data_IF_333772835274
#
_entry.id   IF_333772835274
#
_cell.length_a   1.000
_cell.length_b   1.000
_cell.length_c   1.000
_cell.angle_alpha   90.00
_cell.angle_beta   90.00
_cell.angle_gamma   90.00
#
_symmetry.space_group_name_H-M   'P 1'
#
loop_
_entity.id
_entity.type
_entity.pdbx_description
1 polymer ?
2 non-polymer ?
3 water ?
#
# COMPACT_ATOMS: atom_id res chain seq x y z
N UNK A 1 2.10 -8.13 -9.85
CA UNK A 1 2.15 -7.16 -10.98
C UNK A 1 2.80 -5.86 -10.51
N UNK A 2 3.34 -5.10 -11.46
CA UNK A 2 3.99 -3.83 -11.15
C UNK A 2 2.99 -2.79 -10.66
N UNK A 3 1.77 -2.87 -11.17
CA UNK A 3 0.71 -1.96 -10.76
C UNK A 3 -0.45 -2.84 -10.34
N UNK A 4 -0.88 -2.67 -9.09
CA UNK A 4 -1.96 -3.46 -8.54
C UNK A 4 -3.16 -2.58 -8.22
N UNK A 5 -4.34 -3.03 -8.63
CA UNK A 5 -5.56 -2.28 -8.37
C UNK A 5 -6.32 -2.93 -7.22
N UNK A 6 -6.68 -2.12 -6.23
CA UNK A 6 -7.43 -2.61 -5.08
C UNK A 6 -8.85 -2.06 -5.04
N UNK A 7 -9.84 -2.89 -5.41
CA UNK A 7 -11.23 -2.43 -5.38
C UNK A 7 -11.57 -2.10 -3.93
N UNK A 8 -12.41 -1.09 -3.71
CA UNK A 8 -12.77 -0.70 -2.35
C UNK A 8 -14.11 0.02 -2.28
N UNK A 9 -14.83 -0.21 -1.19
CA UNK A 9 -16.13 0.43 -1.00
C UNK A 9 -15.94 1.92 -0.76
N UNK A 10 -14.69 2.33 -0.53
CA UNK A 10 -14.40 3.74 -0.31
C UNK A 10 -13.66 4.34 -1.50
N UNK A 11 -13.61 3.58 -2.59
CA UNK A 11 -12.92 4.05 -3.79
C UNK A 11 -11.71 3.20 -4.09
N UNK A 12 -11.55 2.80 -5.36
CA UNK A 12 -10.42 1.96 -5.75
C UNK A 12 -9.08 2.62 -5.46
N UNK A 13 -8.10 1.80 -5.08
CA UNK A 13 -6.76 2.29 -4.79
C UNK A 13 -5.80 1.77 -5.84
N UNK A 14 -5.02 2.67 -6.43
CA UNK A 14 -4.04 2.27 -7.44
C UNK A 14 -2.69 2.22 -6.76
N UNK A 15 -2.12 1.02 -6.69
CA UNK A 15 -0.85 0.80 -6.02
C UNK A 15 0.33 0.51 -6.94
N UNK A 16 1.28 1.43 -6.94
CA UNK A 16 2.48 1.30 -7.76
C UNK A 16 3.47 0.38 -7.05
N UNK A 17 3.16 -0.91 -7.08
CA UNK A 17 3.94 -1.96 -6.45
C UNK A 17 5.44 -1.92 -6.78
N UNK A 18 5.76 -1.98 -8.07
CA UNK A 18 7.14 -1.96 -8.52
C UNK A 18 7.82 -0.63 -8.16
N UNK A 19 7.15 0.47 -8.47
CA UNK A 19 7.71 1.79 -8.17
C UNK A 19 8.08 1.91 -6.70
N UNK A 20 7.24 1.37 -5.82
CA UNK A 20 7.52 1.45 -4.39
C UNK A 20 8.85 0.82 -3.98
N UNK A 21 9.34 -0.13 -4.76
CA UNK A 21 10.62 -0.75 -4.42
C UNK A 21 11.78 0.21 -4.64
N UNK A 22 11.50 1.35 -5.26
CA UNK A 22 12.53 2.35 -5.49
C UNK A 22 12.68 3.19 -4.23
N UNK A 23 11.68 3.09 -3.35
CA UNK A 23 11.64 3.85 -2.10
C UNK A 23 11.73 2.97 -0.86
N UNK A 24 11.32 1.71 -0.99
CA UNK A 24 11.33 0.77 0.12
C UNK A 24 12.39 -0.29 -0.10
N UNK A 25 13.39 -0.29 0.77
CA UNK A 25 14.51 -1.22 0.66
C UNK A 25 14.19 -2.70 0.71
N UNK A 26 13.30 -3.09 1.62
CA UNK A 26 12.95 -4.49 1.80
C UNK A 26 11.54 -4.91 1.45
N UNK A 27 11.41 -6.08 0.83
CA UNK A 27 10.10 -6.62 0.50
C UNK A 27 9.40 -6.89 1.83
N UNK A 28 10.19 -7.31 2.81
CA UNK A 28 9.69 -7.66 4.14
C UNK A 28 8.98 -6.50 4.85
N UNK A 29 9.23 -5.27 4.41
CA UNK A 29 8.57 -4.13 5.04
C UNK A 29 7.06 -4.17 4.79
N UNK A 30 6.64 -4.93 3.78
CA UNK A 30 5.22 -5.05 3.46
C UNK A 30 4.77 -6.50 3.44
N UNK A 31 5.71 -7.40 3.23
CA UNK A 31 5.40 -8.82 3.12
C UNK A 31 5.76 -9.71 4.30
N UNK A 32 5.22 -10.91 4.26
CA UNK A 32 5.50 -11.94 5.24
C UNK A 32 6.84 -12.50 4.74
N UNK A 33 7.41 -13.47 5.46
CA UNK A 33 8.69 -14.04 5.06
C UNK A 33 8.79 -14.30 3.56
N UNK A 34 7.74 -14.87 2.98
CA UNK A 34 7.71 -15.13 1.54
C UNK A 34 6.85 -14.08 0.84
N UNK A 35 7.45 -13.33 -0.10
CA UNK A 35 6.67 -12.31 -0.82
C UNK A 35 5.57 -12.97 -1.64
N UNK A 36 4.37 -12.41 -1.58
CA UNK A 36 3.25 -12.96 -2.32
C UNK A 36 1.96 -12.34 -1.82
N UNK A 37 0.83 -12.95 -2.17
CA UNK A 37 -0.46 -12.43 -1.72
C UNK A 37 -0.46 -12.41 -0.20
N UNK A 38 -1.03 -11.36 0.37
CA UNK A 38 -1.09 -11.20 1.82
C UNK A 38 -2.46 -11.62 2.33
N UNK A 39 -2.48 -12.72 3.08
CA UNK A 39 -3.70 -13.31 3.63
C UNK A 39 -4.66 -12.36 4.34
N UNK A 40 -4.13 -11.50 5.20
CA UNK A 40 -4.99 -10.57 5.93
C UNK A 40 -5.02 -9.18 5.33
N UNK A 41 -4.77 -9.08 4.02
CA UNK A 41 -4.79 -7.78 3.38
C UNK A 41 -6.21 -7.24 3.46
N UNK A 42 -6.33 -5.95 3.73
CA UNK A 42 -7.63 -5.33 3.84
C UNK A 42 -7.48 -3.98 4.49
N UNK A 43 -8.60 -3.41 4.95
CA UNK A 43 -8.59 -2.09 5.58
C UNK A 43 -7.57 -1.92 6.71
N UNK A 44 -7.63 -2.79 7.71
CA UNK A 44 -6.72 -2.71 8.85
C UNK A 44 -5.26 -2.81 8.45
N UNK A 45 -4.91 -3.83 7.67
CA UNK A 45 -3.53 -3.99 7.24
C UNK A 45 -3.07 -2.77 6.44
N UNK A 46 -3.92 -2.32 5.52
CA UNK A 46 -3.59 -1.19 4.66
C UNK A 46 -3.44 0.15 5.37
N UNK A 47 -4.35 0.45 6.28
CA UNK A 47 -4.26 1.73 6.98
C UNK A 47 -3.08 1.78 7.93
N UNK A 48 -2.65 0.62 8.41
CA UNK A 48 -1.50 0.56 9.30
C UNK A 48 -0.20 0.65 8.51
N UNK A 49 -0.12 -0.15 7.45
CA UNK A 49 1.09 -0.20 6.62
C UNK A 49 1.23 0.90 5.57
N UNK A 50 0.22 1.04 4.72
CA UNK A 50 0.24 2.04 3.65
C UNK A 50 0.25 3.46 4.21
N UNK A 51 -0.81 3.80 4.93
CA UNK A 51 -0.94 5.13 5.51
C UNK A 51 0.15 5.39 6.54
N UNK A 52 0.47 4.38 7.34
CA UNK A 52 1.49 4.53 8.36
C UNK A 52 2.84 4.95 7.83
N UNK A 53 3.33 4.27 6.80
CA UNK A 53 4.63 4.64 6.25
C UNK A 53 4.61 6.04 5.67
N UNK A 54 3.54 6.37 4.96
CA UNK A 54 3.41 7.70 4.37
C UNK A 54 3.48 8.75 5.46
N UNK A 55 2.86 8.46 6.60
CA UNK A 55 2.85 9.39 7.72
C UNK A 55 4.25 9.62 8.29
N UNK A 56 4.97 8.54 8.56
CA UNK A 56 6.31 8.65 9.13
C UNK A 56 7.33 9.28 8.18
N UNK A 57 7.21 8.98 6.89
CA UNK A 57 8.15 9.51 5.92
C UNK A 57 7.78 10.89 5.38
N UNK A 58 6.53 11.29 5.58
CA UNK A 58 6.10 12.60 5.11
C UNK A 58 5.93 12.67 3.61
N UNK A 59 5.86 11.50 2.98
CA UNK A 59 5.68 11.40 1.53
C UNK A 59 4.63 10.32 1.29
N UNK A 60 3.85 10.50 0.23
CA UNK A 60 2.80 9.54 -0.05
C UNK A 60 1.52 10.08 0.54
N UNK A 61 0.35 9.68 0.02
CA UNK A 61 -0.92 10.18 0.54
C UNK A 61 -1.38 9.65 1.89
N UNK A 62 -1.91 10.56 2.71
CA UNK A 62 -2.45 10.19 4.01
C UNK A 62 -3.92 10.59 4.02
N UNK A 63 -4.28 11.53 3.15
CA UNK A 63 -5.66 11.98 3.04
C UNK A 63 -6.45 10.91 2.29
N UNK A 64 -7.62 10.57 2.81
CA UNK A 64 -8.49 9.54 2.25
C UNK A 64 -8.59 9.48 0.73
N UNK A 65 -9.08 10.57 0.14
CA UNK A 65 -9.29 10.65 -1.30
C UNK A 65 -8.03 10.69 -2.16
N UNK A 66 -6.87 10.88 -1.54
CA UNK A 66 -5.63 10.93 -2.30
C UNK A 66 -5.08 9.52 -2.50
N UNK A 67 -5.67 8.56 -1.80
CA UNK A 67 -5.25 7.17 -1.93
C UNK A 67 -6.43 6.42 -2.55
N UNK A 68 -7.63 6.70 -2.05
CA UNK A 68 -8.85 6.11 -2.58
C UNK A 68 -9.27 7.04 -3.71
N UNK A 69 -8.61 6.91 -4.85
CA UNK A 69 -8.87 7.76 -6.01
C UNK A 69 -9.87 7.23 -7.02
N UNK A 70 -10.19 5.94 -6.94
CA UNK A 70 -11.12 5.34 -7.88
C UNK A 70 -12.54 5.84 -7.78
X LIG B 1 1.93 -8.47 -3.95
X LIG B 1 6.59 -9.71 -4.44
X LIG B 1 7.90 -5.51 -2.36
X LIG B 1 3.28 -4.71 -1.20
X LIG B 1 3.10 -9.11 -4.34
X LIG B 1 3.12 -10.40 -5.01
X LIG B 1 4.42 -10.75 -5.09
X LIG B 1 5.20 -9.71 -4.49
X LIG B 1 4.96 -12.03 -5.71
X LIG B 1 1.92 -11.23 -5.43
X LIG B 1 1.43 -10.90 -6.83
X LIG B 1 0.20 -11.70 -7.22
X LIG B 1 -0.87 -11.49 -6.60
X LIG B 1 0.31 -12.54 -8.13
X LIG B 1 7.33 -8.68 -3.87
X LIG B 1 8.78 -8.69 -3.80
X LIG B 1 9.16 -7.50 -3.26
X LIG B 1 7.94 -6.77 -2.96
X LIG B 1 9.70 -9.85 -4.21
X LIG B 1 10.58 -7.05 -2.95
X LIG B 1 11.48 -6.90 -4.17
X LIG B 1 6.73 -4.90 -1.94
X LIG B 1 6.72 -3.68 -1.14
X LIG B 1 5.43 -3.46 -0.79
X LIG B 1 4.65 -4.56 -1.36
X LIG B 1 7.94 -2.87 -0.71
X LIG B 1 4.88 -2.38 0.15
X LIG B 1 5.29 -0.94 -0.18
X LIG B 1 2.53 -5.70 -1.82
X LIG B 1 1.09 -5.75 -1.77
X LIG B 1 0.71 -6.77 -2.57
X LIG B 1 1.91 -7.34 -3.14
X LIG B 1 0.18 -4.83 -0.95
X LIG B 1 -0.71 -7.28 -2.75
X LIG B 1 -1.00 -8.42 -1.78
X LIG B 1 -2.42 -8.95 -1.91
X LIG B 1 -2.75 -9.93 -1.22
X LIG B 1 -3.21 -8.37 -2.69
X LIG B 1 4.39 -8.71 -4.00
X LIG B 1 6.81 -7.50 -3.31
X LIG B 1 5.46 -5.42 -2.09
X LIG B 1 3.04 -6.70 -2.66
X LIG B 1 4.93 -7.06 -3.04
X LIG C 1 3.75 7.14 -2.61
X LIG C 1 -0.03 4.11 -2.13
X LIG C 1 2.60 1.47 0.99
X LIG C 1 6.14 4.78 0.88
X LIG C 1 2.53 6.49 -2.80
X LIG C 1 1.48 6.96 -3.70
X LIG C 1 0.40 6.17 -3.49
X LIG C 1 0.80 5.15 -2.55
X LIG C 1 -1.00 6.36 -4.03
X LIG C 1 1.57 8.10 -4.73
X LIG C 1 2.71 7.88 -5.71
X LIG C 1 2.54 6.61 -6.52
X LIG C 1 3.56 6.07 -7.00
X LIG C 1 1.39 6.16 -6.69
X LIG C 1 0.38 3.11 -1.24
X LIG C 1 -0.43 1.98 -0.85
X LIG C 1 0.32 1.22 -0.03
X LIG C 1 1.60 1.89 0.12
X LIG C 1 -1.87 1.68 -1.27
X LIG C 1 -0.07 -0.07 0.67
X LIG C 1 -0.54 -1.20 -0.24
X LIG C 1 3.76 2.18 1.26
X LIG C 1 4.73 1.78 2.27
X LIG C 1 5.73 2.71 2.27
X LIG C 1 5.36 3.68 1.24
X LIG C 1 4.60 0.59 3.23
X LIG C 1 6.96 2.83 3.18
X LIG C 1 7.57 1.57 3.78
X LIG C 1 5.79 5.70 -0.11
X LIG C 1 6.60 6.84 -0.48
X LIG C 1 5.93 7.49 -1.45
X LIG C 1 4.71 6.75 -1.69
X LIG C 1 7.95 7.23 0.08
X LIG C 1 6.38 8.76 -2.17
X LIG C 1 7.01 8.42 -3.51
X LIG C 1 7.28 9.66 -4.35
X LIG C 1 7.96 10.57 -3.85
X LIG C 1 6.81 9.71 -5.50
X LIG C 1 2.11 5.37 -2.10
X LIG C 1 1.63 3.06 -0.63
X LIG C 1 4.13 3.37 0.65
X LIG C 1 4.61 5.66 -0.85
X LIG C 1 3.13 4.37 -0.72
X LIG D 1 -9.84 0.11 2.82
X LIG D 1 -11.64 4.29 4.46
X LIG D 1 -7.29 6.37 3.94
X LIG D 1 -5.81 2.46 1.47
X LIG D 1 -10.68 1.07 3.35
X LIG D 1 -12.06 0.82 3.72
X LIG D 1 -12.56 2.00 4.15
X LIG D 1 -11.52 2.98 4.04
X LIG D 1 -13.97 2.25 4.67
X LIG D 1 -12.79 -0.51 3.56
X LIG D 1 -13.68 -0.44 2.32
X LIG D 1 -14.26 -1.79 1.95
X LIG D 1 -14.81 -2.47 2.84
X LIG D 1 -14.15 -2.18 0.77
X LIG D 1 -10.60 5.20 4.46
X LIG D 1 -10.71 6.51 5.04
X LIG D 1 -9.48 7.08 4.95
X LIG D 1 -8.61 6.12 4.30
X LIG D 1 -11.99 7.17 5.56
X LIG D 1 -9.07 8.46 5.44
X LIG D 1 -9.16 8.65 6.96
X LIG D 1 -6.51 5.47 3.21
X LIG D 1 -5.20 5.79 2.69
X LIG D 1 -4.82 4.72 1.92
X LIG D 1 -5.88 3.74 2.01
X LIG D 1 -4.46 7.12 2.88
X LIG D 1 -3.58 4.53 1.02
X LIG D 1 -2.27 5.16 1.49
X LIG D 1 -6.78 1.48 1.65
X LIG D 1 -6.69 0.14 1.11
X LIG D 1 -7.76 -0.55 1.59
X LIG D 1 -8.55 0.38 2.35
X LIG D 1 -5.60 -0.41 0.19
X LIG D 1 -8.01 -2.05 1.44
X LIG D 1 -8.60 -2.41 0.08
X LIG D 1 -8.91 -3.88 -0.04
X LIG D 1 -9.79 -4.37 0.71
X LIG D 1 -8.28 -4.56 -0.88
X LIG D 1 -10.35 2.41 3.54
X LIG D 1 -9.30 4.96 4.01
X LIG D 1 -6.93 4.21 2.79
X LIG D 1 -7.95 1.63 2.39
X LIG D 1 -8.63 3.30 3.19
#
# INVERSE_FOLDING_TARGET
>A
ADVILFPSKNGAVTFTHKRHSEFVRECRSCHEKTPGKIRNFGKDYAHKTCKGCHEVRGAGPTKCKLCHTG
>B hetero
1 HEM CHA CHB CHC CHD C1A C2A C3A C4A CMA CAA CBA CGA O1A O2A C1B C2B C3B C4B CMB CAB CBB C1C C2C C3C C4C CMC CAC CBC C1D C2D C3D C4D CMD CAD CBD CGD O1D O2D NA NB NC ND FE
>C hetero
1 HEM CHA CHB CHC CHD C1A C2A C3A C4A CMA CAA CBA CGA O1A O2A C1B C2B C3B C4B CMB CAB CBB C1C C2C C3C C4C CMC CAC CBC C1D C2D C3D C4D CMD CAD CBD CGD O1D O2D NA NB NC ND FE
>D hetero
1 HEM CHA CHB CHC CHD C1A C2A C3A C4A CMA CAA CBA CGA O1A O2A C1B C2B C3B C4B CMB CAB CBB C1C C2C C3C C4C CMC CAC CBC C1D C2D C3D C4D CMD CAD CBD CGD O1D O2D NA NB NC ND FE
#
